data_IF_017476203677
#
_entry.id   IF_017476203677
#
_cell.length_a   1.000
_cell.length_b   1.000
_cell.length_c   1.000
_cell.angle_alpha   90.00
_cell.angle_beta   90.00
_cell.angle_gamma   90.00
#
_symmetry.space_group_name_H-M   'P 1'
#
loop_
_entity.id
_entity.type
_entity.pdbx_description
1 polymer ?
#
# COMPACT_ATOMS: atom_id res chain seq x y z
N UNK A 1 -11.97 12.46 -4.60
CA UNK A 1 -12.77 13.45 -3.34
C UNK A 1 -11.96 12.16 -2.19
N UNK A 2 -11.11 13.02 -1.75
CA UNK A 2 -10.57 11.97 -0.49
C UNK A 2 -11.58 11.78 1.05
N UNK A 3 -11.85 10.27 1.19
CA UNK A 3 -12.50 10.06 1.99
C UNK A 3 -12.00 9.85 3.54
N UNK A 4 -12.98 10.94 4.68
CA UNK A 4 -12.75 11.23 5.68
C UNK A 4 -13.12 10.04 6.29
N UNK A 5 -11.97 8.97 6.95
CA UNK A 5 -12.13 8.27 8.07
C UNK A 5 -12.13 9.11 9.32
N UNK A 6 -12.76 8.91 9.92
CA UNK A 6 -13.06 9.09 11.46
C UNK A 6 -12.34 8.27 12.42
N UNK A 7 -10.71 8.15 12.57
CA UNK A 7 -10.33 8.13 13.55
C UNK A 7 -9.52 8.63 14.67
N UNK A 8 -10.40 8.57 15.61
CA UNK A 8 -10.10 9.61 16.76
C UNK A 8 -8.66 9.07 17.66
N UNK A 9 -7.42 9.72 16.60
CA UNK A 9 -6.35 10.25 17.29
C UNK A 9 -5.95 11.63 17.09
N UNK A 10 -6.43 12.56 18.11
CA UNK A 10 -6.67 14.06 17.81
C UNK A 10 -4.70 14.45 17.94
N UNK A 11 -4.44 14.08 16.74
CA UNK A 11 -2.49 14.95 16.28
C UNK A 11 -2.93 16.24 15.93
N UNK A 12 -3.04 17.13 16.21
CA UNK A 12 -2.81 17.81 16.21
C UNK A 12 -2.22 18.67 14.90
N UNK A 13 -0.96 17.63 15.02
CA UNK A 13 0.10 18.49 13.57
C UNK A 13 0.45 16.79 12.49
N UNK A 14 0.18 17.51 11.35
CA UNK A 14 -0.14 16.32 10.11
C UNK A 14 1.91 16.77 10.02
N UNK A 15 2.40 15.38 9.91
CA UNK A 15 3.73 14.78 9.24
C UNK A 15 3.37 14.75 7.69
N UNK A 16 4.53 15.88 7.10
CA UNK A 16 4.42 15.94 5.55
C UNK A 16 5.31 15.15 5.27
N UNK A 17 6.16 14.79 5.92
CA UNK A 17 7.30 13.84 4.93
C UNK A 17 7.73 12.44 5.52
N UNK A 18 5.79 12.01 5.52
CA UNK A 18 6.04 10.50 5.50
C UNK A 18 6.07 9.40 4.57
N UNK A 19 6.11 10.12 3.44
CA UNK A 19 6.20 9.17 2.64
C UNK A 19 8.17 9.11 2.28
N UNK A 20 8.73 10.27 2.74
CA UNK A 20 10.44 10.44 2.35
C UNK A 20 10.96 9.30 3.76
N UNK A 21 9.83 9.31 4.76
CA UNK A 21 10.55 8.73 6.12
C UNK A 21 10.34 7.08 5.87
N UNK A 22 9.65 7.05 5.07
CA UNK A 22 8.79 5.60 4.27
C UNK A 22 9.97 4.78 3.52
N UNK A 23 10.35 5.53 2.50
CA UNK A 23 11.17 5.39 1.61
C UNK A 23 12.86 5.28 1.93
N UNK A 24 12.72 6.22 3.38
CA UNK A 24 14.53 5.71 3.73
C UNK A 24 14.59 4.69 4.63
N UNK A 25 13.34 4.32 5.04
CA UNK A 25 13.16 3.41 6.10
C UNK A 25 13.42 1.53 5.18
N UNK A 26 12.77 2.23 4.08
CA UNK A 26 12.92 0.89 3.21
C UNK A 26 14.08 0.55 2.52
N UNK A 27 14.83 1.93 2.08
CA UNK A 27 15.73 1.75 1.43
C UNK A 27 17.38 2.17 2.13
N UNK A 28 17.01 2.39 3.27
CA UNK A 28 18.42 2.62 4.25
C UNK A 28 19.06 4.08 3.83
N UNK A 29 18.55 4.48 2.50
CA UNK A 29 18.71 6.24 2.14
C UNK A 29 18.67 7.58 2.78
N UNK A 30 19.50 8.37 3.19
CA UNK A 30 18.91 9.40 3.78
C UNK A 30 17.99 10.44 3.51
N UNK A 31 17.57 11.55 4.19
CA UNK A 31 16.28 12.32 3.60
C UNK A 31 17.03 13.15 2.07
N UNK A 32 17.72 13.45 2.32
CA UNK A 32 18.75 13.88 1.28
C UNK A 32 19.13 13.24 -0.10
N UNK A 33 19.39 12.13 0.13
CA UNK A 33 19.17 11.18 -1.18
C UNK A 33 17.91 10.79 -1.54
N UNK A 34 16.72 10.52 -0.82
CA UNK A 34 15.34 10.22 -0.81
C UNK A 34 15.05 11.39 -2.27
N UNK A 35 14.98 12.63 -1.51
CA UNK A 35 14.62 14.17 -2.30
C UNK A 35 15.47 14.40 -3.71
N UNK A 36 16.74 13.40 -3.66
CA UNK A 36 17.84 13.89 -5.27
C UNK A 36 16.96 12.75 -6.32
N UNK A 37 16.27 12.31 -5.77
CA UNK A 37 15.87 10.84 -6.75
C UNK A 37 14.63 11.74 -8.04
N UNK A 38 15.06 11.20 -8.76
CA UNK A 38 14.17 11.41 -9.96
C UNK A 38 12.13 10.75 -9.38
N UNK A 39 11.83 11.62 -10.08
CA UNK A 39 10.19 11.46 -10.05
C UNK A 39 9.88 10.18 -10.34
N UNK A 40 10.13 9.47 -10.75
CA UNK A 40 9.91 7.99 -11.61
C UNK A 40 10.26 7.06 -10.35
N UNK A 41 11.69 7.02 -10.36
CA UNK A 41 12.39 6.15 -9.32
C UNK A 41 11.96 6.72 -7.57
N UNK A 42 11.51 7.69 -7.35
CA UNK A 42 11.19 7.95 -5.83
C UNK A 42 9.49 7.47 -5.87
N UNK A 43 8.59 7.31 -6.96
CA UNK A 43 7.08 6.78 -6.79
C UNK A 43 7.57 5.25 -6.68
N UNK A 44 8.48 4.54 -7.51
CA UNK A 44 8.24 3.06 -7.51
C UNK A 44 9.17 3.13 -6.00
N UNK A 45 9.74 3.51 -5.23
CA UNK A 45 10.53 3.08 -4.37
C UNK A 45 9.49 3.43 -3.18
N UNK A 46 8.60 4.47 -3.50
CA UNK A 46 7.38 4.48 -2.40
C UNK A 46 5.88 3.33 -2.48
N UNK A 47 6.22 3.22 -3.79
CA UNK A 47 4.90 1.91 -3.98
C UNK A 47 5.59 0.81 -3.25
N UNK A 48 7.01 0.60 -3.38
CA UNK A 48 7.53 -0.72 -2.94
C UNK A 48 7.66 -0.80 -1.47
N UNK A 49 7.68 0.48 -0.92
CA UNK A 49 8.02 0.71 0.57
C UNK A 49 6.52 0.52 1.17
N UNK A 50 5.78 0.88 0.55
CA UNK A 50 4.65 0.84 0.96
C UNK A 50 3.57 -0.58 1.26
N UNK A 51 3.89 -1.22 0.44
CA UNK A 51 3.50 -3.11 0.30
C UNK A 51 4.31 -3.45 1.18
N UNK A 52 5.89 -3.22 1.34
CA UNK A 52 6.53 -4.24 2.14
C UNK A 52 6.47 -3.56 3.82
N UNK A 53 5.58 -2.49 3.98
CA UNK A 53 5.32 -2.02 5.28
C UNK A 53 3.93 -3.21 5.64
N UNK A 54 3.14 -3.07 4.61
CA UNK A 54 1.64 -3.12 4.30
C UNK A 54 2.21 -5.16 4.97
N UNK A 55 3.37 -5.63 3.90
CA UNK A 55 3.21 -6.89 4.03
C UNK A 55 3.74 -7.66 5.50
N UNK A 56 4.20 -6.44 6.28
CA UNK A 56 4.99 -6.98 7.40
C UNK A 56 3.37 -7.52 9.01
N UNK A 57 2.53 -7.04 8.72
CA UNK A 57 1.04 -7.21 9.45
C UNK A 57 0.33 -8.07 9.08
N UNK A 58 -0.28 -8.65 9.83
CA UNK A 58 -1.55 -9.40 9.16
C UNK A 58 -2.76 -8.73 8.56
N UNK A 59 -3.10 -7.57 9.61
CA UNK A 59 -3.79 -6.84 8.57
C UNK A 59 -3.70 -5.85 6.97
N UNK A 60 -2.04 -5.91 7.41
CA UNK A 60 -2.03 -5.40 6.20
C UNK A 60 -1.93 -6.19 4.62
N UNK A 61 -1.78 -7.48 5.34
CA UNK A 61 -1.48 -8.55 4.35
C UNK A 61 -3.06 -8.75 3.75
N UNK A 62 -3.99 -8.63 4.53
CA UNK A 62 -5.63 -8.99 3.95
C UNK A 62 -6.21 -7.55 3.21
N UNK A 63 -5.59 -6.24 3.81
CA UNK A 63 -5.35 -5.12 3.19
C UNK A 63 -5.05 -5.48 1.23
N UNK A 64 -3.84 -5.31 0.98
CA UNK A 64 -3.37 -6.26 -0.28
C UNK A 64 -4.15 -7.24 -1.08
N UNK A 65 -4.20 -8.27 0.35
CA UNK A 65 -5.83 -8.93 -0.88
C UNK A 65 -6.81 -8.84 -1.62
N UNK A 66 -7.82 -7.98 -0.68
CA UNK A 66 -8.21 -6.96 -0.92
C UNK A 66 -8.37 -6.18 -1.98
N UNK A 67 -7.36 -5.35 -2.22
CA UNK A 67 -6.73 -4.06 -3.17
C UNK A 67 -6.51 -5.16 -4.50
N UNK A 68 -5.27 -6.36 -4.25
CA UNK A 68 -5.71 -7.10 -5.53
C UNK A 68 -6.97 -7.82 -5.68
N UNK A 69 -7.68 -8.00 -5.19
CA UNK A 69 -8.98 -8.35 -5.81
C UNK A 69 -10.01 -7.17 -6.57
N UNK A 70 -9.99 -6.11 -6.13
CA UNK A 70 -10.15 -4.76 -6.53
C UNK A 70 -9.52 -4.81 -8.33
N UNK A 71 -8.29 -5.00 -8.13
CA UNK A 71 -7.92 -5.02 -9.83
C UNK A 71 -8.09 -6.31 -10.42
N UNK A 72 -8.83 -7.06 -10.09
CA UNK A 72 -9.07 -7.98 -10.90
C UNK A 72 -10.21 -7.68 -11.97
N UNK A 73 -10.29 -7.88 -13.14
CA UNK A 73 -11.28 -7.34 -14.24
C UNK A 73 -12.06 -8.70 -14.62
N UNK A 74 -11.47 -10.08 -14.49
CA UNK A 74 -12.44 -11.07 -14.98
C UNK A 74 -12.12 -11.36 -14.17
N UNK A 75 -13.35 -12.66 -14.11
CA UNK A 75 -14.37 -13.34 -12.88
C UNK A 75 -13.32 -14.61 -12.55
N UNK A 76 -13.13 -14.88 -11.88
CA UNK A 76 -12.21 -16.16 -11.34
C UNK A 76 -13.30 -17.37 -11.04
N UNK A 77 -13.46 -17.76 -12.65
CA UNK A 77 -13.88 -19.20 -13.13
C UNK A 77 -13.44 -20.31 -12.25
N UNK A 78 -12.71 -20.57 -11.81
CA UNK A 78 -12.18 -21.65 -11.30
C UNK A 78 -12.71 -21.76 -10.01
N UNK A 79 -12.77 -20.98 -9.18
CA UNK A 79 -13.22 -20.48 -7.92
C UNK A 79 -14.60 -20.70 -7.79
N UNK A 80 -15.54 -20.14 -8.81
CA UNK A 80 -16.57 -20.34 -9.35
C UNK A 80 -17.32 -21.53 -9.32
N UNK A 81 -16.63 -22.31 -10.38
CA UNK A 81 -16.88 -23.77 -10.18
C UNK A 81 -16.34 -24.42 -9.11
N UNK A 82 -15.93 -24.34 -8.41
CA UNK A 82 -15.78 -25.31 -6.96
C UNK A 82 -16.38 -24.45 -6.55
N UNK A 83 -17.40 -23.49 -6.10
CA UNK A 83 -18.23 -23.25 -5.03
C UNK A 83 -19.78 -23.46 -5.88
N UNK A 84 -20.00 -23.24 -7.41
CA UNK A 84 -21.41 -23.73 -7.79
C UNK A 84 -21.39 -24.60 -8.64
N UNK A 85 -20.50 -25.04 -9.39
CA UNK A 85 -20.10 -26.62 -10.48
C UNK A 85 -20.64 -27.99 -10.21
N UNK A 86 -20.79 -28.08 -8.52
CA UNK A 86 -21.40 -29.41 -8.21
C UNK A 86 -23.01 -29.53 -8.67
N UNK A 87 -23.31 -29.95 -9.80
CA UNK A 87 -24.71 -30.30 -10.11
C UNK A 87 -24.61 -32.14 -10.04
#
# INVERSE_FOLDING_TARGET
MPYETEDNNNIFYSIETTDVKLISDYTGLNFYECLSLDCYTYRLLFRDAYVYKMSQTEQGRAYLEECYYLTQTRPDLNSLRQQFGGG
#
